data_IF_682337229968
#
_entry.id   IF_682337229968
#
_cell.length_a   1.000
_cell.length_b   1.000
_cell.length_c   1.000
_cell.angle_alpha   90.00
_cell.angle_beta   90.00
_cell.angle_gamma   90.00
#
_symmetry.space_group_name_H-M   'P 1'
#
loop_
_entity.id
_entity.type
_entity.pdbx_description
1 polymer ?
#
# COMPACT_ATOMS: atom_id res chain seq x y z
N UNK A 1 -26.01 -13.62 -11.60
CA UNK A 1 -25.28 -12.84 -11.86
C UNK A 1 -23.93 -13.95 -10.99
N UNK A 2 -22.99 -14.67 -11.77
CA UNK A 2 -22.24 -15.37 -11.38
C UNK A 2 -20.77 -14.30 -11.37
N UNK A 3 -21.11 -14.17 -9.61
CA UNK A 3 -19.38 -12.97 -9.44
C UNK A 3 -18.65 -13.49 -10.66
N UNK A 4 -17.80 -12.93 -11.08
CA UNK A 4 -16.64 -13.32 -11.63
C UNK A 4 -14.95 -13.02 -11.31
N UNK A 5 -15.31 -14.18 -10.16
CA UNK A 5 -13.82 -14.16 -9.22
C UNK A 5 -13.17 -14.09 -9.87
N UNK A 6 -12.30 -14.53 -11.22
CA UNK A 6 -11.01 -14.49 -11.74
C UNK A 6 -11.28 -13.32 -12.17
N UNK A 7 -12.39 -12.40 -12.63
CA UNK A 7 -12.06 -10.94 -13.40
C UNK A 7 -11.75 -10.50 -11.80
N UNK A 8 -12.29 -10.51 -10.65
CA UNK A 8 -12.17 -9.66 -9.75
C UNK A 8 -11.22 -10.27 -8.98
N UNK A 9 -10.06 -11.30 -9.24
CA UNK A 9 -8.70 -11.92 -8.43
C UNK A 9 -8.40 -10.78 -9.52
N UNK A 10 -8.36 -10.61 -10.81
CA UNK A 10 -7.46 -10.19 -11.48
C UNK A 10 -7.02 -8.43 -11.58
N UNK A 11 -8.13 -8.12 -11.14
CA UNK A 11 -8.48 -6.53 -10.99
C UNK A 11 -7.48 -6.19 -9.32
N UNK A 12 -7.46 -7.16 -8.42
CA UNK A 12 -7.16 -7.02 -7.18
C UNK A 12 -5.42 -7.01 -7.50
N UNK A 13 -4.80 -7.85 -8.38
CA UNK A 13 -3.87 -8.86 -8.66
C UNK A 13 -3.00 -7.29 -9.13
N UNK A 14 -4.21 -6.41 -10.30
CA UNK A 14 -3.76 -5.18 -10.78
C UNK A 14 -3.07 -4.13 -10.26
N UNK A 15 -4.61 -3.87 -8.72
CA UNK A 15 -4.06 -3.08 -8.05
C UNK A 15 -3.15 -3.01 -7.13
N UNK A 16 -2.80 -4.40 -6.49
CA UNK A 16 -1.70 -5.29 -5.34
C UNK A 16 -0.30 -4.13 -6.27
N UNK A 17 -0.20 -4.99 -7.87
CA UNK A 17 0.92 -4.25 -8.32
C UNK A 17 1.17 -2.82 -8.82
N UNK A 18 -0.05 -1.95 -8.93
CA UNK A 18 0.01 -0.56 -9.09
C UNK A 18 0.68 -0.11 -7.51
N UNK A 19 -0.17 -0.80 -6.43
CA UNK A 19 -0.01 -0.11 -5.40
C UNK A 19 1.27 -0.36 -4.69
N UNK A 20 2.62 -1.81 -4.96
CA UNK A 20 3.68 -2.03 -4.92
C UNK A 20 4.79 -1.04 -5.92
N UNK A 21 3.91 -0.78 -7.25
CA UNK A 21 4.84 -0.04 -8.22
C UNK A 21 4.72 1.40 -8.01
N UNK A 22 4.05 2.02 -6.38
CA UNK A 22 3.64 3.34 -6.62
C UNK A 22 4.34 3.58 -5.24
N UNK A 23 5.50 2.75 -5.26
CA UNK A 23 6.56 2.82 -4.18
C UNK A 23 6.77 4.33 -3.71
N UNK A 24 6.37 4.66 -2.26
CA UNK A 24 6.49 5.99 -1.37
C UNK A 24 8.06 5.75 -1.90
N UNK A 25 9.03 7.30 -2.91
CA UNK A 25 10.14 7.56 -2.97
C UNK A 25 10.55 7.48 -1.17
N UNK A 26 11.34 7.06 -0.72
CA UNK A 26 12.55 7.67 0.19
C UNK A 26 12.68 9.05 0.46
N UNK A 27 12.09 10.66 1.72
CA UNK A 27 12.23 11.38 1.48
C UNK A 27 13.89 11.46 1.16
N UNK A 28 14.55 12.15 0.23
CA UNK A 28 15.67 12.67 0.27
C UNK A 28 16.29 13.59 1.29
N UNK A 29 17.81 13.46 1.76
CA UNK A 29 18.30 13.83 2.66
C UNK A 29 18.79 15.64 2.22
N UNK A 30 17.69 15.91 2.72
CA UNK A 30 18.22 17.87 2.28
C UNK A 30 19.33 18.26 3.16
N UNK A 31 20.63 18.96 2.46
CA UNK A 31 21.49 19.11 2.82
C UNK A 31 21.52 20.60 3.12
N UNK A 32 21.31 20.77 4.85
CA UNK A 32 21.85 22.23 5.81
C UNK A 32 21.19 22.32 6.61
N UNK A 33 21.79 22.74 8.12
CA UNK A 33 20.82 23.68 8.74
C UNK A 33 19.51 22.94 9.96
N UNK A 34 19.98 23.58 10.71
CA UNK A 34 18.95 22.99 12.30
C UNK A 34 18.00 23.20 12.30
N UNK A 35 16.96 23.94 11.89
CA UNK A 35 15.47 24.21 11.06
C UNK A 35 14.89 22.77 10.39
N UNK A 36 15.83 22.25 9.12
CA UNK A 36 15.83 21.41 8.19
C UNK A 36 15.25 19.82 9.16
N UNK A 37 15.81 19.90 10.30
CA UNK A 37 15.85 18.68 11.15
C UNK A 37 14.40 18.43 11.39
N UNK A 38 13.52 19.57 11.99
CA UNK A 38 12.74 18.72 12.93
C UNK A 38 11.54 18.98 11.26
N UNK A 39 12.05 20.02 10.19
CA UNK A 39 11.32 19.31 9.18
C UNK A 39 11.47 18.25 8.32
N UNK A 40 12.43 17.51 8.52
CA UNK A 40 13.18 16.09 7.85
C UNK A 40 12.29 15.00 9.08
N UNK A 41 12.54 15.63 10.26
CA UNK A 41 11.22 14.92 11.43
C UNK A 41 9.96 14.39 11.05
N UNK A 42 8.99 15.43 10.74
CA UNK A 42 7.68 15.20 9.97
C UNK A 42 7.77 14.76 8.67
N UNK A 43 8.55 15.09 8.18
CA UNK A 43 8.88 14.26 6.85
C UNK A 43 9.18 12.85 6.80
N UNK A 44 9.69 12.69 7.68
CA UNK A 44 10.07 11.01 8.23
C UNK A 44 8.79 10.49 8.88
N UNK A 45 7.90 11.20 9.59
CA UNK A 45 7.30 10.35 10.46
C UNK A 45 5.75 10.57 9.33
N UNK A 46 5.61 11.72 8.29
CA UNK A 46 4.44 11.29 7.34
C UNK A 46 4.63 10.19 6.34
N UNK A 47 5.86 10.14 5.98
CA UNK A 47 6.49 8.78 4.94
C UNK A 47 6.33 8.01 5.37
N UNK A 48 6.57 7.43 7.26
CA UNK A 48 6.40 6.19 7.47
C UNK A 48 4.70 6.14 7.74
N UNK A 49 4.26 7.20 7.94
CA UNK A 49 2.38 6.55 8.04
C UNK A 49 2.39 6.42 7.26
N UNK A 50 2.42 7.20 5.80
CA UNK A 50 2.23 6.73 4.45
C UNK A 50 2.52 5.33 3.65
N UNK A 51 3.46 5.18 4.35
CA UNK A 51 4.09 3.59 4.17
C UNK A 51 3.27 2.93 5.14
N UNK A 52 2.75 2.85 6.12
CA UNK A 52 1.87 2.05 7.28
C UNK A 52 0.63 2.12 6.37
N UNK A 53 0.14 3.21 6.05
CA UNK A 53 -1.52 3.17 6.01
C UNK A 53 -1.45 2.24 3.56
N UNK A 54 -0.39 2.51 3.65
CA UNK A 54 0.18 1.75 2.05
C UNK A 54 0.06 0.03 2.16
N UNK A 55 1.33 -0.61 3.52
CA UNK A 55 1.34 -1.47 4.14
C UNK A 55 -0.28 -1.97 4.74
N UNK A 56 -1.24 -1.59 4.86
CA UNK A 56 -2.07 -2.09 5.76
C UNK A 56 -3.43 -2.30 4.18
N UNK A 57 -3.30 -1.11 3.13
CA UNK A 57 -4.23 -1.80 2.13
C UNK A 57 -3.36 -2.82 1.50
N UNK A 58 -2.55 -3.00 1.65
CA UNK A 58 -1.61 -4.28 0.45
C UNK A 58 -2.37 -5.23 1.24
N UNK A 59 -2.26 -5.44 2.85
CA UNK A 59 -2.64 -6.70 3.76
C UNK A 59 -3.86 -6.92 3.53
N UNK A 60 -4.84 -6.03 3.56
CA UNK A 60 -6.63 -6.17 2.93
C UNK A 60 -6.49 -7.02 1.80
N UNK A 61 -6.56 -5.89 0.79
CA UNK A 61 -5.96 -7.09 -0.63
C UNK A 61 -5.76 -8.23 -0.42
N UNK A 62 -4.79 -8.44 -0.10
CA UNK A 62 -3.78 -9.82 0.33
C UNK A 62 -4.84 -10.61 1.14
N UNK A 63 -5.64 -10.52 1.98
CA UNK A 63 -6.57 -10.93 2.58
C UNK A 63 -7.70 -11.41 1.72
N UNK A 64 -8.00 -10.09 1.24
CA UNK A 64 -9.26 -10.33 0.23
C UNK A 64 -8.90 -11.78 -0.86
N UNK A 65 -7.91 -11.12 -1.62
CA UNK A 65 -7.15 -12.52 -2.39
C UNK A 65 -6.97 -13.74 -2.03
N UNK A 66 -6.50 -14.21 -0.85
CA UNK A 66 -6.71 -15.31 0.29
C UNK A 66 -7.89 -15.72 0.17
N UNK A 67 -9.08 -14.77 0.43
CA UNK A 67 -10.13 -15.19 0.93
C UNK A 67 -10.58 -15.56 -0.46
N UNK A 68 -10.58 -15.06 -1.52
CA UNK A 68 -11.11 -15.52 -3.21
C UNK A 68 -10.51 -17.03 -3.30
N UNK A 69 -9.00 -16.90 -3.31
CA UNK A 69 -8.52 -18.24 -3.75
C UNK A 69 -8.60 -19.47 -2.48
N UNK A 70 -9.48 -19.12 -1.48
CA UNK A 70 -10.03 -20.45 -0.40
C UNK A 70 -11.54 -20.51 -1.11
N UNK A 71 -12.07 -19.82 -1.80
CA UNK A 71 -13.11 -20.00 -2.32
C UNK A 71 -14.69 -19.40 -1.10
N UNK A 72 -14.15 -18.60 -0.06
CA UNK A 72 -14.90 -18.34 1.04
C UNK A 72 -14.95 -16.93 0.94
N UNK A 73 -15.05 -16.14 -0.46
CA UNK A 73 -15.31 -14.65 -0.28
C UNK A 73 -16.71 -14.24 -0.75
N UNK A 74 -17.51 -13.73 0.09
CA UNK A 74 -18.78 -13.59 0.54
C UNK A 74 -19.21 -14.70 1.42
N UNK A 75 -18.75 -15.56 2.12
CA UNK A 75 -19.41 -16.30 2.97
C UNK A 75 -19.34 -15.29 4.73
#
# INVERSE_FOLDING_TARGET
MALDLEALRKQLEQERAQLLARAIPPPEPARGDEADLAAMHQAREQAQWLANDQKQRLAEIDKVLARLAAGTYGI
#
